data_IF_251271352776
#
_entry.id   IF_251271352776
#
_cell.length_a   1.000
_cell.length_b   1.000
_cell.length_c   1.000
_cell.angle_alpha   90.00
_cell.angle_beta   90.00
_cell.angle_gamma   90.00
#
_symmetry.space_group_name_H-M   'P 1'
#
loop_
_entity.id
_entity.type
_entity.pdbx_description
1 polymer ?
#
# COMPACT_ATOMS: atom_id res chain seq x y z
N UNK A 1 31.17 -22.48 1.07
CA UNK A 1 31.37 -20.94 1.10
C UNK A 1 31.06 -19.95 -0.09
N UNK A 2 30.06 -18.90 0.18
CA UNK A 2 29.70 -18.61 -0.49
C UNK A 2 31.12 -17.29 -1.45
N UNK A 3 30.90 -17.69 -2.62
CA UNK A 3 31.41 -15.67 -3.50
C UNK A 3 30.95 -15.20 -4.27
N UNK A 4 31.52 -14.11 -4.69
CA UNK A 4 31.21 -13.37 -5.42
C UNK A 4 30.90 -13.81 -6.86
N UNK A 5 30.83 -14.67 -7.00
CA UNK A 5 30.83 -15.74 -8.42
C UNK A 5 29.49 -15.91 -8.29
N UNK A 6 29.05 -16.68 -7.12
CA UNK A 6 27.71 -17.26 -7.09
C UNK A 6 26.90 -16.27 -6.60
N UNK A 7 27.18 -14.76 -6.00
CA UNK A 7 25.92 -13.82 -5.27
C UNK A 7 26.18 -13.38 -7.33
N UNK A 8 27.08 -13.24 -7.87
CA UNK A 8 27.17 -12.35 -9.34
C UNK A 8 25.82 -13.37 -10.56
N UNK A 9 26.21 -14.86 -10.38
CA UNK A 9 25.13 -15.21 -11.07
C UNK A 9 24.24 -15.76 -10.52
N UNK A 10 23.89 -15.59 -9.87
CA UNK A 10 22.61 -15.21 -8.68
C UNK A 10 21.64 -14.25 -9.27
N UNK A 11 22.26 -13.28 -9.36
CA UNK A 11 21.91 -11.58 -9.98
C UNK A 11 21.58 -11.95 -11.47
N UNK A 12 22.69 -12.93 -12.02
CA UNK A 12 22.57 -12.63 -13.77
C UNK A 12 20.99 -13.55 -14.16
N UNK A 13 20.78 -14.89 -13.07
CA UNK A 13 19.50 -15.58 -13.35
C UNK A 13 18.36 -15.05 -12.95
N UNK A 14 18.27 -14.40 -12.09
CA UNK A 14 17.25 -13.69 -11.77
C UNK A 14 17.34 -12.10 -12.58
N UNK A 15 17.83 -11.78 -13.27
CA UNK A 15 17.91 -10.80 -14.75
C UNK A 15 17.57 -11.39 -15.78
N UNK A 16 18.01 -12.89 -16.04
CA UNK A 16 17.49 -13.22 -17.64
C UNK A 16 16.17 -13.94 -17.32
N UNK A 17 15.92 -14.61 -16.38
CA UNK A 17 14.83 -15.35 -16.04
C UNK A 17 13.47 -14.55 -16.27
N UNK A 18 12.26 -15.31 -17.09
CA UNK A 18 11.29 -14.61 -16.84
C UNK A 18 10.68 -14.50 -15.31
N UNK A 19 10.61 -15.71 -14.80
CA UNK A 19 10.35 -16.02 -13.25
C UNK A 19 11.07 -15.74 -12.21
N UNK A 20 10.29 -15.71 -11.12
CA UNK A 20 11.14 -15.54 -9.90
C UNK A 20 12.25 -16.94 -9.71
N UNK A 21 13.55 -16.84 -9.54
CA UNK A 21 14.27 -17.92 -9.42
C UNK A 21 14.34 -18.45 -7.89
N UNK A 22 14.22 -19.85 -7.50
CA UNK A 22 14.55 -20.67 -6.30
C UNK A 22 16.03 -19.99 -5.89
N UNK A 23 15.42 -19.57 -4.83
CA UNK A 23 16.90 -19.18 -3.83
C UNK A 23 17.07 -20.16 -2.77
N UNK A 24 18.76 -21.07 -2.02
CA UNK A 24 18.13 -21.46 -1.09
C UNK A 24 18.00 -20.63 0.03
N UNK A 25 17.44 -21.16 1.35
CA UNK A 25 16.61 -20.75 2.47
C UNK A 25 17.66 -19.59 3.25
N UNK A 26 18.95 -20.68 3.41
CA UNK A 26 19.76 -19.69 4.15
C UNK A 26 20.48 -18.44 3.17
N UNK A 27 20.34 -18.87 1.76
CA UNK A 27 21.06 -17.93 0.76
C UNK A 27 21.54 -16.18 1.50
N UNK A 28 20.60 -15.84 2.53
CA UNK A 28 21.05 -14.20 2.92
C UNK A 28 21.54 -14.53 4.22
N UNK A 29 21.74 -15.81 4.58
CA UNK A 29 22.79 -15.64 5.72
C UNK A 29 24.36 -16.18 5.35
N UNK A 30 24.09 -16.89 4.16
CA UNK A 30 25.83 -16.84 3.54
C UNK A 30 26.19 -15.65 3.21
N UNK A 31 25.26 -14.75 2.30
CA UNK A 31 25.76 -13.35 1.90
C UNK A 31 26.32 -12.74 3.03
N UNK A 32 25.49 -12.90 4.54
CA UNK A 32 25.89 -11.56 5.53
C UNK A 32 27.11 -11.98 5.83
N UNK A 33 27.38 -13.57 6.28
CA UNK A 33 28.87 -14.27 6.18
C UNK A 33 29.99 -13.92 5.52
N UNK A 34 29.76 -13.59 4.38
CA UNK A 34 30.69 -13.10 3.74
C UNK A 34 31.13 -12.06 3.19
N UNK A 35 30.00 -10.70 3.81
CA UNK A 35 30.31 -9.49 3.48
C UNK A 35 30.83 -9.53 4.74
N UNK A 36 30.52 -10.02 6.13
CA UNK A 36 31.05 -9.79 7.46
C UNK A 36 32.75 -9.87 7.12
N UNK A 37 33.21 -11.22 6.85
CA UNK A 37 34.50 -12.17 6.89
C UNK A 37 35.36 -11.14 5.61
N UNK A 38 34.69 -10.32 4.81
CA UNK A 38 35.29 -8.99 3.78
C UNK A 38 35.63 -8.09 4.60
N UNK A 39 34.70 -7.78 5.43
CA UNK A 39 34.82 -6.91 6.39
C UNK A 39 36.20 -7.13 7.57
N UNK A 40 35.70 -8.07 8.13
CA UNK A 40 36.87 -7.83 8.64
C UNK A 40 38.47 -8.36 7.94
N UNK A 41 38.42 -9.16 7.66
CA UNK A 41 39.72 -8.81 6.31
C UNK A 41 40.50 -7.74 6.34
N UNK A 42 39.16 -6.43 5.83
CA UNK A 42 39.94 -5.00 5.44
C UNK A 42 39.87 -4.20 6.91
N UNK A 43 39.66 -4.73 8.13
CA UNK A 43 39.54 -4.33 9.01
C UNK A 43 40.95 -4.90 9.82
N UNK A 44 41.42 -6.09 9.72
CA UNK A 44 42.40 -6.20 10.24
C UNK A 44 43.80 -5.80 9.64
N UNK A 45 43.84 -5.71 7.89
CA UNK A 45 44.75 -5.27 7.39
C UNK A 45 44.75 -3.35 7.87
N UNK A 46 45.31 -3.23 8.78
CA UNK A 46 45.94 -2.12 9.27
C UNK A 46 46.71 -1.01 8.36
N UNK A 47 47.18 -1.35 7.22
CA UNK A 47 47.92 -0.97 5.69
C UNK A 47 46.45 -0.47 4.54
N UNK A 48 45.86 0.09 4.85
CA UNK A 48 44.53 0.52 4.16
C UNK A 48 45.27 1.08 3.00
N UNK A 49 46.47 1.05 2.47
CA UNK A 49 47.47 1.56 1.26
C UNK A 49 47.80 0.60 0.75
N UNK A 50 47.40 -0.42 1.05
CA UNK A 50 47.82 -1.97 -0.14
C UNK A 50 47.72 -1.78 -1.32
N UNK A 51 47.82 -2.38 -2.29
CA UNK A 51 47.12 -2.47 -3.06
C UNK A 51 45.88 -3.94 -3.42
N UNK A 52 46.43 -4.58 -2.23
CA UNK A 52 45.31 -5.92 -1.54
C UNK A 52 44.22 -5.45 -1.35
N UNK A 53 44.44 -4.49 -0.17
CA UNK A 53 43.08 -4.19 0.19
C UNK A 53 42.16 -3.01 -0.53
N UNK A 54 42.51 -2.19 -1.24
CA UNK A 54 42.21 -1.63 -2.77
C UNK A 54 40.93 -2.47 -3.72
N UNK A 55 42.05 -3.51 -3.97
CA UNK A 55 41.43 -4.85 -4.63
C UNK A 55 40.10 -5.29 -4.13
N UNK A 56 40.57 -5.47 -3.06
CA UNK A 56 39.52 -6.55 -1.75
C UNK A 56 38.07 -5.33 -1.46
N UNK A 57 38.55 -4.24 -1.12
CA UNK A 57 37.62 -3.09 -1.30
C UNK A 57 36.83 -3.33 -2.37
N UNK A 58 37.42 -3.10 -3.41
CA UNK A 58 36.68 -2.79 -4.75
C UNK A 58 35.48 -4.26 -5.27
N UNK A 59 36.15 -5.40 -4.79
CA UNK A 59 35.69 -6.57 -4.87
C UNK A 59 34.29 -6.61 -3.98
N UNK A 60 34.28 -5.99 -2.67
CA UNK A 60 33.39 -6.35 -1.42
C UNK A 60 31.88 -4.95 -2.28
N UNK A 61 32.43 -3.95 -2.70
CA UNK A 61 31.84 -2.94 -3.27
C UNK A 61 30.74 -3.46 -4.29
N UNK A 62 31.72 -4.17 -5.49
CA UNK A 62 30.72 -5.08 -6.62
C UNK A 62 29.99 -5.87 -6.12
N UNK A 63 30.67 -6.71 -4.99
CA UNK A 63 29.49 -8.08 -4.65
C UNK A 63 28.16 -7.61 -3.79
N UNK A 64 28.15 -6.13 -3.14
CA UNK A 64 27.14 -5.73 -2.45
C UNK A 64 26.53 -4.49 -3.54
N UNK A 65 27.12 -3.91 -4.39
CA UNK A 65 25.90 -3.76 -5.73
C UNK A 65 25.43 -4.64 -6.08
N UNK A 66 26.02 -6.02 -7.04
CA UNK A 66 25.23 -6.76 -7.60
C UNK A 66 24.13 -7.95 -6.54
N UNK A 67 23.93 -7.57 -4.98
CA UNK A 67 23.35 -8.37 -3.92
C UNK A 67 22.05 -7.32 -4.49
N UNK A 68 22.22 -5.86 -4.32
CA UNK A 68 21.41 -5.16 -4.20
C UNK A 68 20.23 -4.85 -5.93
N UNK A 69 21.57 -5.03 -6.76
CA UNK A 69 20.69 -5.33 -7.86
C UNK A 69 20.26 -6.38 -7.93
N UNK A 70 20.22 -7.76 -7.56
CA UNK A 70 19.40 -8.80 -7.49
C UNK A 70 18.39 -8.66 -6.60
N UNK A 71 18.26 -8.11 -5.23
CA UNK A 71 17.15 -7.74 -4.93
C UNK A 71 16.03 -6.90 -5.32
N UNK A 72 16.93 -5.98 -6.01
CA UNK A 72 15.69 -4.94 -6.84
C UNK A 72 15.19 -5.53 -8.34
N UNK A 73 15.92 -6.62 -8.51
CA UNK A 73 15.05 -7.29 -9.93
C UNK A 73 13.61 -8.38 -8.82
N UNK A 74 14.30 -9.15 -8.12
CA UNK A 74 13.18 -9.87 -7.06
C UNK A 74 12.11 -9.15 -6.87
N UNK A 75 12.47 -7.59 -6.27
CA UNK A 75 11.32 -7.07 -5.80
C UNK A 75 10.05 -6.68 -6.81
N UNK A 76 10.82 -5.98 -8.01
CA UNK A 76 9.80 -5.94 -9.07
C UNK A 76 9.42 -6.98 -9.91
N UNK A 77 9.98 -8.41 -10.06
CA UNK A 77 9.30 -9.87 -10.15
C UNK A 77 7.93 -9.73 -8.90
N UNK A 78 8.38 -9.87 -7.86
CA UNK A 78 7.00 -10.70 -6.77
C UNK A 78 6.14 -9.00 -6.79
N UNK A 79 6.27 -8.08 -7.00
CA UNK A 79 5.18 -7.09 -7.22
C UNK A 79 4.38 -7.53 -8.59
N UNK A 80 5.02 -7.59 -9.57
CA UNK A 80 4.09 -8.34 -10.91
C UNK A 80 3.38 -9.49 -10.74
N UNK A 81 3.59 -10.33 -9.86
CA UNK A 81 3.35 -11.75 -9.27
C UNK A 81 2.14 -11.23 -8.28
N UNK A 82 2.38 -10.32 -7.42
CA UNK A 82 1.30 -10.07 -6.90
C UNK A 82 -0.03 -9.28 -7.29
N UNK A 83 0.66 -8.82 -8.60
CA UNK A 83 -0.37 -7.36 -9.62
C UNK A 83 -1.20 -9.31 -10.50
N UNK A 84 -0.41 -9.96 -11.39
CA UNK A 84 -1.38 -11.48 -11.78
C UNK A 84 -2.24 -11.86 -10.51
N UNK A 85 -1.92 -12.33 -9.50
CA UNK A 85 -2.53 -13.12 -8.37
C UNK A 85 -3.75 -12.03 -7.99
N UNK A 86 -3.80 -11.06 -7.61
CA UNK A 86 -4.65 -10.03 -6.87
C UNK A 86 -6.11 -10.26 -8.32
N UNK A 87 -5.94 -10.41 -9.69
CA UNK A 87 -6.21 -10.41 -10.95
C UNK A 87 -7.15 -12.23 -10.57
N UNK A 88 -6.03 -13.10 -11.17
CA UNK A 88 -6.49 -14.14 -10.96
C UNK A 88 -7.05 -15.26 -9.96
N UNK A 89 -6.51 -14.68 -9.20
CA UNK A 89 -6.34 -15.55 -7.71
C UNK A 89 -4.92 -16.18 -7.32
N UNK A 90 -4.55 -16.64 -5.92
CA UNK A 90 -3.68 -16.96 -5.61
C UNK A 90 -2.82 -17.87 -5.42
N UNK A 91 -1.74 -18.68 -6.33
CA UNK A 91 -1.92 -20.19 -6.55
C UNK A 91 -0.74 -20.44 -5.73
N UNK A 92 -1.07 -22.07 -5.29
CA UNK A 92 0.41 -22.67 -4.59
C UNK A 92 1.70 -22.57 -5.21
N UNK A 93 2.02 -22.35 -6.52
CA UNK A 93 3.14 -22.20 -6.78
C UNK A 93 3.98 -20.99 -6.79
N UNK A 94 2.51 -19.96 -6.51
CA UNK A 94 3.19 -18.28 -6.33
C UNK A 94 4.75 -18.48 -4.95
N UNK A 95 4.40 -19.18 -4.26
CA UNK A 95 4.90 -19.58 -2.64
C UNK A 95 5.95 -20.21 -2.72
N UNK A 96 6.37 -20.97 -3.89
CA UNK A 96 7.57 -21.83 -3.77
C UNK A 96 8.87 -21.09 -3.56
N UNK A 97 9.15 -20.06 -4.76
CA UNK A 97 9.85 -19.62 -5.19
C UNK A 97 10.51 -18.10 -4.06
N UNK A 98 9.91 -17.36 -3.04
CA UNK A 98 9.67 -16.94 -2.29
C UNK A 98 10.55 -17.15 -1.09
N UNK A 99 11.61 -16.41 -0.27
CA UNK A 99 11.67 -16.32 0.62
C UNK A 99 11.00 -16.00 1.64
N UNK A 100 11.15 -16.23 3.31
CA UNK A 100 10.27 -15.86 4.29
C UNK A 100 9.84 -14.66 4.20
N UNK A 101 10.35 -13.41 4.40
CA UNK A 101 9.93 -12.30 4.13
C UNK A 101 9.44 -11.52 3.17
N UNK A 102 9.85 -12.15 2.18
CA UNK A 102 9.14 -12.13 0.62
C UNK A 102 7.29 -12.32 0.47
N UNK A 103 7.12 -13.37 1.48
CA UNK A 103 6.23 -14.05 1.61
C UNK A 103 5.30 -12.97 2.61
N UNK A 104 5.30 -12.33 3.08
CA UNK A 104 5.10 -12.01 4.17
C UNK A 104 4.70 -10.30 3.47
N UNK A 105 5.84 -10.02 2.65
CA UNK A 105 5.86 -8.84 1.71
C UNK A 105 4.49 -8.86 0.35
N UNK A 106 4.51 -10.30 -0.02
CA UNK A 106 3.68 -10.91 -1.02
C UNK A 106 2.04 -10.45 -0.63
N UNK A 107 1.97 -11.13 0.38
CA UNK A 107 0.89 -11.37 1.18
C UNK A 107 -0.01 -9.37 1.02
N UNK A 108 0.80 -8.72 1.82
CA UNK A 108 0.70 -7.66 2.08
C UNK A 108 0.39 -6.81 0.73
N UNK A 109 0.88 -6.55 -0.06
CA UNK A 109 0.89 -6.22 -1.53
C UNK A 109 -0.45 -7.20 -2.26
N UNK A 110 -0.77 -7.92 -2.30
CA UNK A 110 -2.10 -8.29 -2.39
C UNK A 110 -3.46 -7.88 -1.82
N UNK A 111 -3.46 -7.79 -0.51
CA UNK A 111 -4.57 -7.42 -0.18
C UNK A 111 -4.45 -5.99 0.29
N UNK A 112 -2.98 -4.96 -0.58
CA UNK A 112 -3.56 -3.94 -0.76
C UNK A 112 -3.97 -3.88 -2.10
N UNK A 113 -3.70 -4.27 -3.20
CA UNK A 113 -4.44 -4.39 -4.71
C UNK A 113 -5.49 -4.79 -4.52
N UNK A 114 -5.89 -5.91 -4.21
CA UNK A 114 -7.24 -6.23 -3.79
C UNK A 114 -8.43 -4.92 -3.52
N UNK A 115 -8.01 -4.25 -2.03
CA UNK A 115 -8.24 -2.71 -2.04
C UNK A 115 -8.76 -1.94 -2.45
N UNK A 116 -7.84 -1.84 -3.33
CA UNK A 116 -7.68 -0.50 -4.45
C UNK A 116 -8.47 -1.00 -5.31
N UNK A 117 -8.63 -2.28 -5.81
CA UNK A 117 -9.72 -2.56 -6.74
C UNK A 117 -11.41 -2.52 -6.04
N UNK A 118 -11.67 -2.88 -5.31
CA UNK A 118 -12.67 -2.84 -4.14
C UNK A 118 -13.16 -0.95 -4.13
N UNK A 119 -12.07 -0.56 -3.99
CA UNK A 119 -12.39 0.99 -4.00
C UNK A 119 -12.40 1.95 -5.27
N UNK A 120 -12.23 1.23 -5.95
CA UNK A 120 -11.91 1.82 -7.51
C UNK A 120 -13.64 1.09 -8.15
N UNK A 121 -13.69 -0.02 -8.02
CA UNK A 121 -15.09 -0.36 -8.23
C UNK A 121 -16.32 0.62 -7.80
N UNK A 122 -16.46 0.84 -6.17
CA UNK A 122 -17.09 1.66 -5.97
C UNK A 122 -16.81 2.98 -6.18
N UNK A 123 -16.26 3.37 -6.49
CA UNK A 123 -15.62 4.90 -7.27
C UNK A 123 -17.02 4.78 -8.85
N UNK A 124 -16.37 3.98 -9.42
CA UNK A 124 -17.03 3.47 -10.77
C UNK A 124 -18.44 3.05 -10.54
N UNK A 125 -18.80 2.43 -9.86
CA UNK A 125 -19.98 2.27 -9.68
C UNK A 125 -21.12 3.24 -9.33
N UNK A 126 -20.70 4.13 -8.73
CA UNK A 126 -21.40 5.80 -8.78
C UNK A 126 -21.01 6.04 -7.24
N UNK A 127 -19.70 6.22 -6.56
CA UNK A 127 -18.99 7.19 -5.82
C UNK A 127 -19.29 8.59 -5.92
N UNK A 128 -20.12 9.03 -6.67
CA UNK A 128 -20.49 10.49 -6.53
C UNK A 128 -21.68 11.20 -6.95
N UNK A 129 -22.78 9.94 -6.10
CA UNK A 129 -23.97 10.46 -5.37
C UNK A 129 -24.26 9.99 -4.16
N UNK A 130 -23.95 9.79 -3.13
CA UNK A 130 -24.13 11.26 -2.36
C UNK A 130 -22.49 12.11 -1.63
N UNK A 131 -22.00 12.86 -2.06
CA UNK A 131 -22.06 14.09 -1.34
C UNK A 131 -23.10 13.58 -0.06
N UNK A 132 -22.89 13.20 1.18
CA UNK A 132 -23.78 13.34 2.37
C UNK A 132 -23.80 14.67 2.08
N UNK A 133 -24.90 15.15 2.17
CA UNK A 133 -25.43 16.27 1.69
C UNK A 133 -25.66 17.19 3.27
N UNK A 134 -24.51 17.04 3.74
CA UNK A 134 -24.66 17.25 5.22
C UNK A 134 -26.04 18.36 5.85
N UNK A 135 -25.91 19.23 5.46
CA UNK A 135 -27.08 20.28 5.63
C UNK A 135 -27.88 20.75 3.78
N UNK A 136 -29.09 21.05 4.31
CA UNK A 136 -29.63 21.82 3.16
C UNK A 136 -30.34 22.78 3.43
N UNK A 137 -30.70 24.13 2.54
CA UNK A 137 -31.44 24.77 3.08
C UNK A 137 -32.86 24.54 2.77
N UNK A 138 -33.89 24.97 3.49
CA UNK A 138 -35.19 24.61 3.88
C UNK A 138 -35.70 26.38 3.99
N UNK A 139 -37.15 26.44 3.55
CA UNK A 139 -37.80 27.10 3.91
C UNK A 139 -39.03 27.06 4.37
N UNK A 140 -39.81 27.31 5.45
CA UNK A 140 -40.98 26.77 6.73
C UNK A 140 -42.16 26.93 5.70
N UNK A 141 -42.73 26.11 5.64
CA UNK A 141 -44.06 26.69 5.39
C UNK A 141 -45.24 26.82 6.49
N UNK A 142 -44.91 26.55 7.12
CA UNK A 142 -45.61 26.49 8.79
C UNK A 142 -44.79 26.70 9.76
N UNK A 143 -45.29 26.82 10.92
CA UNK A 143 -44.80 27.18 12.33
C UNK A 143 -44.30 26.13 12.76
N UNK A 144 -43.20 25.86 13.50
CA UNK A 144 -42.56 24.36 13.65
C UNK A 144 -41.89 24.69 14.86
N UNK A 145 -42.33 24.24 16.32
CA UNK A 145 -42.05 24.41 17.49
C UNK A 145 -40.31 23.91 17.35
N UNK A 146 -39.36 24.61 18.51
CA UNK A 146 -38.47 23.31 19.17
C UNK A 146 -38.77 22.15 19.17
N UNK A 147 -37.48 21.00 18.30
CA UNK A 147 -37.71 19.91 18.10
C UNK A 147 -36.03 19.52 18.50
N UNK A 148 -35.50 18.04 18.82
CA UNK A 148 -34.23 17.64 19.04
C UNK A 148 -34.07 17.13 17.37
N UNK A 149 -32.64 16.90 17.77
CA UNK A 149 -31.95 16.52 15.93
C UNK A 149 -31.49 15.13 16.49
N UNK A 150 -30.78 14.55 15.66
CA UNK A 150 -30.33 13.09 15.58
C UNK A 150 -29.62 13.00 16.83
N UNK A 151 -29.03 14.33 17.82
CA UNK A 151 -27.76 14.20 18.35
C UNK A 151 -28.20 14.57 19.91
N UNK A 152 -29.61 14.41 19.62
CA UNK A 152 -30.35 15.23 20.75
C UNK A 152 -30.11 16.53 21.02
N UNK A 153 -29.89 17.68 20.41
CA UNK A 153 -29.67 19.13 20.28
C UNK A 153 -30.84 19.74 20.14
N UNK A 154 -31.37 20.71 20.83
CA UNK A 154 -32.46 21.33 20.56
C UNK A 154 -32.56 22.13 19.16
N UNK A 155 -32.72 22.21 18.51
CA UNK A 155 -33.14 23.16 16.87
C UNK A 155 -34.84 23.26 16.68
N UNK A 156 -34.58 24.69 16.57
CA UNK A 156 -35.70 25.86 16.51
C UNK A 156 -36.39 26.65 17.78
N UNK A 157 -37.32 27.10 17.82
CA UNK A 157 -38.80 27.00 16.94
C UNK A 157 -38.48 28.14 15.80
N UNK A 158 -38.85 27.49 14.68
CA UNK A 158 -39.22 28.62 13.49
C UNK A 158 -40.76 28.74 13.14
N UNK A 159 -40.98 30.14 12.04
CA UNK A 159 -41.47 30.82 12.16
C UNK A 159 -42.08 30.79 10.68
N UNK A 160 -43.11 30.83 9.96
CA UNK A 160 -44.14 30.42 8.87
C UNK A 160 -43.02 31.52 8.03
N UNK A 161 -42.01 30.76 6.49
CA UNK A 161 -41.21 31.46 5.31
C UNK A 161 -40.01 31.90 6.08
N UNK A 162 -39.48 31.41 7.37
CA UNK A 162 -37.65 31.50 7.79
C UNK A 162 -37.34 30.48 6.73
N UNK A 163 -36.02 30.61 6.69
CA UNK A 163 -34.80 29.63 6.07
C UNK A 163 -33.61 29.52 7.20
N UNK A 164 -33.83 28.12 7.45
CA UNK A 164 -33.03 27.33 7.92
C UNK A 164 -31.77 26.19 7.29
N UNK A 165 -30.60 26.04 7.79
CA UNK A 165 -29.56 25.16 6.87
C UNK A 165 -29.85 23.87 7.78
N UNK A 166 -30.70 22.84 7.35
CA UNK A 166 -30.74 21.80 8.63
C UNK A 166 -30.22 20.78 7.73
N UNK A 167 -29.77 19.78 8.82
CA UNK A 167 -29.32 18.23 8.34
C UNK A 167 -29.82 17.32 7.45
N UNK A 168 -29.91 16.69 6.34
CA UNK A 168 -30.72 16.19 5.39
C UNK A 168 -31.62 14.62 5.83
N UNK A 169 -31.45 14.11 6.78
CA UNK A 169 -32.33 13.43 7.74
C UNK A 169 -33.24 14.41 8.08
N UNK A 170 -33.18 15.37 8.75
CA UNK A 170 -34.22 16.06 9.19
C UNK A 170 -35.31 16.58 8.23
N UNK A 171 -34.15 17.64 7.00
CA UNK A 171 -35.20 17.90 6.23
C UNK A 171 -35.86 16.98 5.31
N UNK A 172 -35.37 15.81 4.90
CA UNK A 172 -36.43 15.20 4.56
C UNK A 172 -37.50 14.17 5.40
N UNK A 173 -36.99 14.32 6.58
CA UNK A 173 -38.58 14.08 7.68
C UNK A 173 -39.44 15.04 7.18
N UNK A 174 -38.91 16.16 7.27
CA UNK A 174 -39.90 17.72 7.27
C UNK A 174 -40.44 17.89 6.11
N UNK A 175 -39.81 17.47 4.96
CA UNK A 175 -40.51 17.27 3.87
C UNK A 175 -41.42 16.34 3.27
N UNK A 176 -41.00 15.03 3.98
CA UNK A 176 -42.36 14.52 3.59
C UNK A 176 -43.53 14.66 4.54
N UNK A 177 -43.20 15.65 5.92
CA UNK A 177 -44.54 15.85 6.57
C UNK A 177 -45.33 17.47 5.30
N UNK A 178 -44.59 17.39 4.53
CA UNK A 178 -44.88 18.88 3.78
C UNK A 178 -44.96 20.37 4.53
N UNK A 179 -43.98 20.12 5.50
CA UNK A 179 -43.70 21.46 6.50
C UNK A 179 -42.47 22.10 6.12
N UNK A 180 -41.80 21.99 5.35
CA UNK A 180 -40.39 22.84 4.45
C UNK A 180 -40.52 22.46 3.13
N UNK A 181 -39.65 23.38 2.28
CA UNK A 181 -39.53 23.58 1.16
C UNK A 181 -38.29 23.83 1.14
N UNK A 182 -37.57 23.15 0.18
CA UNK A 182 -35.81 22.76 -0.57
C UNK A 182 -35.63 24.02 -0.71
N UNK A 183 -35.11 24.89 -1.07
CA UNK A 183 -34.55 25.71 -1.79
C UNK A 183 -32.89 25.15 -2.47
N UNK A 184 -33.21 25.09 -3.35
CA UNK A 184 -32.42 24.57 -4.29
C UNK A 184 -31.74 26.06 -4.94
N UNK A 185 -30.15 26.68 -5.31
CA UNK A 185 -29.52 27.76 -6.09
C UNK A 185 -29.13 26.40 -6.98
#
# INVERSE_FOLDING_TARGET
>A
MLSFSDIYEAMRKEKYSENLQILPKGFLLEVSNYFNDKKEFLNKEADLFSDVAIKSKKKLDNAVSSFRDLLRIRKKKILNLAFVASQVGISKKDFENLLGFEKDLFEELVKALERAEKNQAADMNGGGKEKECRHRLVRFLDDCPEFLDVEGNAVGPFVKGEVANLECEIVDMLQADKKVEVINY
#
